data_IF_901891689174
#
_entry.id   IF_901891689174
#
_cell.length_a   1.000
_cell.length_b   1.000
_cell.length_c   1.000
_cell.angle_alpha   90.00
_cell.angle_beta   90.00
_cell.angle_gamma   90.00
#
_symmetry.space_group_name_H-M   'P 1'
#
loop_
_entity.id
_entity.type
_entity.pdbx_description
1 polymer ?
#
# COMPACT_ATOMS: atom_id res chain seq x y z
N UNK A 1 -4.19 -20.19 3.17
CA UNK A 1 -3.17 -18.97 3.00
C UNK A 1 -3.48 -18.21 3.43
N UNK A 2 -2.62 -17.00 4.74
CA UNK A 2 -2.47 -16.62 5.59
C UNK A 2 -2.15 -15.07 4.84
N UNK A 3 -2.32 -13.97 5.66
CA UNK A 3 -2.20 -12.63 4.71
C UNK A 3 -1.14 -11.89 6.12
N UNK A 4 -0.30 -11.47 5.19
CA UNK A 4 1.18 -10.77 5.80
C UNK A 4 0.80 -9.66 4.94
N UNK A 5 0.84 -8.31 6.25
CA UNK A 5 0.95 -7.01 5.54
C UNK A 5 2.39 -5.64 5.80
N UNK A 6 2.92 -5.75 5.41
CA UNK A 6 3.94 -4.32 5.81
C UNK A 6 3.35 -3.13 5.33
N UNK A 7 3.56 -2.12 6.01
CA UNK A 7 3.09 -0.72 5.63
C UNK A 7 4.95 -0.16 5.68
N UNK A 8 5.57 0.56 4.55
CA UNK A 8 6.64 1.46 4.34
C UNK A 8 6.11 2.97 4.26
N UNK A 9 7.26 3.72 4.63
CA UNK A 9 7.04 5.25 4.21
C UNK A 9 7.46 5.65 3.52
N UNK A 10 7.78 4.60 2.58
CA UNK A 10 8.57 5.47 1.01
C UNK A 10 8.12 4.53 0.42
N UNK A 11 7.82 4.54 -1.23
CA UNK A 11 7.60 3.71 -2.58
C UNK A 11 8.79 2.71 -2.62
N UNK A 12 10.31 2.86 -2.56
CA UNK A 12 11.72 2.38 -2.73
C UNK A 12 11.75 1.47 -2.32
N UNK A 13 11.50 1.55 -0.75
CA UNK A 13 11.59 0.50 0.27
C UNK A 13 10.56 -0.96 -0.18
N UNK A 14 9.43 -0.10 -0.37
CA UNK A 14 8.38 -1.45 -0.51
C UNK A 14 8.67 -2.07 -1.62
N UNK A 15 8.96 -1.54 -3.17
CA UNK A 15 9.30 -1.88 -4.26
C UNK A 15 10.78 -2.84 -4.11
N UNK A 16 11.83 -2.48 -2.91
CA UNK A 16 13.02 -3.74 -2.55
C UNK A 16 12.29 -4.82 -2.16
N UNK A 17 10.95 -4.64 -1.18
CA UNK A 17 10.33 -5.88 -0.39
C UNK A 17 9.80 -6.73 -1.57
N UNK A 18 8.89 -5.84 -2.32
CA UNK A 18 8.51 -6.97 -3.63
C UNK A 18 9.21 -7.21 -3.81
N UNK A 19 10.39 -7.14 -5.05
CA UNK A 19 11.76 -7.88 -5.71
C UNK A 19 11.84 -8.90 -5.09
N UNK A 20 12.42 -8.77 -3.35
CA UNK A 20 12.82 -9.39 -2.47
C UNK A 20 12.04 -10.78 -2.48
N UNK A 21 10.73 -10.62 -1.98
CA UNK A 21 9.66 -11.38 -2.14
C UNK A 21 9.39 -12.44 -3.17
N UNK A 22 8.93 -11.85 -4.56
CA UNK A 22 9.10 -12.10 -5.66
C UNK A 22 10.40 -13.53 -5.94
N UNK A 23 12.13 -12.90 -5.49
CA UNK A 23 13.09 -13.54 -5.83
C UNK A 23 13.56 -14.11 -5.02
N UNK A 24 12.69 -14.58 -3.82
CA UNK A 24 12.15 -15.79 -2.72
C UNK A 24 11.23 -16.99 -3.19
N UNK A 25 10.62 -16.77 -4.39
CA UNK A 25 9.87 -17.58 -5.00
C UNK A 25 8.32 -17.17 -4.80
N UNK A 26 7.77 -16.04 -3.86
CA UNK A 26 6.46 -15.60 -3.80
C UNK A 26 5.89 -15.30 -5.25
N UNK A 27 4.82 -15.86 -5.52
CA UNK A 27 4.10 -15.49 -6.47
C UNK A 27 3.99 -14.45 -6.81
N UNK A 28 3.80 -13.05 -8.03
CA UNK A 28 3.48 -12.08 -7.89
C UNK A 28 1.81 -12.18 -7.78
N UNK A 29 0.86 -12.77 -8.29
CA UNK A 29 -0.16 -13.09 -8.13
C UNK A 29 -0.85 -13.08 -6.67
N UNK A 30 -0.15 -13.45 -5.74
CA UNK A 30 0.19 -13.28 -3.64
C UNK A 30 0.62 -11.85 -3.30
N UNK A 31 1.15 -11.51 -4.10
CA UNK A 31 1.47 -9.51 -3.49
C UNK A 31 0.50 -8.83 -4.23
N UNK A 32 0.50 -7.74 -3.45
CA UNK A 32 0.07 -6.69 -4.07
C UNK A 32 -0.07 -5.26 -3.01
N UNK A 33 0.52 -4.29 -3.94
CA UNK A 33 1.36 -3.10 -3.26
C UNK A 33 -0.28 -1.86 -3.54
N UNK A 34 -0.32 -1.21 -2.55
CA UNK A 34 -0.85 0.29 -2.13
C UNK A 34 -0.40 1.55 -2.06
N UNK A 35 0.22 2.47 -2.89
CA UNK A 35 0.49 3.38 -2.69
C UNK A 35 -0.04 4.28 -3.40
N UNK A 36 0.19 5.95 -2.45
CA UNK A 36 -0.24 7.32 -3.09
C UNK A 36 0.15 7.84 -4.64
N UNK A 37 -0.04 8.60 -5.12
CA UNK A 37 0.12 8.73 -6.50
C UNK A 37 1.10 9.89 -6.56
N UNK A 38 1.44 10.58 -5.56
CA UNK A 38 2.53 11.79 -5.36
C UNK A 38 3.73 10.55 -5.49
N UNK A 39 4.12 9.43 -4.92
CA UNK A 39 5.20 8.51 -4.91
C UNK A 39 5.79 7.77 -6.30
N UNK A 40 4.29 7.70 -6.75
CA UNK A 40 5.08 6.70 -8.28
C UNK A 40 5.32 7.76 -9.46
N UNK A 41 4.68 9.24 -9.23
CA UNK A 41 5.30 10.19 -10.44
C UNK A 41 6.64 10.69 -9.77
N UNK A 42 7.53 10.64 -8.85
CA UNK A 42 8.48 11.28 -8.80
C UNK A 42 9.37 10.30 -9.04
N UNK A 43 8.96 9.11 -9.54
CA UNK A 43 9.58 8.32 -9.96
C UNK A 43 9.89 7.66 -11.43
N UNK A 44 8.35 7.91 -11.99
CA UNK A 44 7.87 7.46 -13.30
C UNK A 44 8.17 8.72 -14.33
N UNK A 45 8.12 9.86 -14.00
CA UNK A 45 8.59 11.33 -14.67
C UNK A 45 9.85 10.98 -14.95
N UNK A 46 10.83 10.33 -14.75
CA UNK A 46 11.79 10.22 -15.36
C UNK A 46 12.06 9.09 -16.23
N UNK A 47 11.04 8.47 -16.85
CA UNK A 47 10.71 7.49 -17.84
C UNK A 47 8.91 7.44 -17.77
N UNK A 48 8.52 8.78 -18.62
CA UNK A 48 7.75 9.21 -19.73
C UNK A 48 5.92 9.80 -19.54
N UNK A 49 5.82 10.82 -19.94
CA UNK A 49 5.13 11.48 -19.90
C UNK A 49 4.18 10.57 -21.54
N UNK A 50 3.10 10.41 -20.99
CA UNK A 50 2.21 9.14 -21.63
C UNK A 50 1.30 8.28 -21.48
N UNK A 51 1.07 8.66 -20.08
CA UNK A 51 -0.22 7.83 -19.59
C UNK A 51 -1.53 8.36 -19.23
N UNK A 52 -2.27 8.73 -20.31
CA UNK A 52 -3.40 9.27 -19.64
C UNK A 52 -4.30 7.93 -18.80
N UNK A 53 -5.32 8.95 -17.94
CA UNK A 53 -6.31 8.18 -17.13
C UNK A 53 -6.90 7.44 -17.44
N UNK A 54 -6.68 6.10 -17.87
CA UNK A 54 -7.66 5.19 -18.85
C UNK A 54 -7.27 4.34 -19.78
N UNK A 55 -5.82 3.85 -19.72
CA UNK A 55 -5.12 2.91 -20.17
C UNK A 55 -4.29 2.25 -18.68
N UNK A 56 -4.67 0.98 -18.42
CA UNK A 56 -3.89 0.68 -17.59
C UNK A 56 -2.09 0.99 -17.57
N UNK A 57 -1.57 1.32 -16.58
CA UNK A 57 -0.18 1.66 -16.55
C UNK A 57 0.68 0.08 -16.46
N UNK A 58 0.73 -0.66 -17.55
CA UNK A 58 1.54 -1.96 -17.78
C UNK A 58 2.42 -0.89 -19.12
N UNK A 59 4.29 -0.35 -18.22
CA UNK A 59 4.97 -0.51 -19.05
C UNK A 59 5.91 -0.69 -18.11
N UNK A 60 6.96 -1.57 -17.87
CA UNK A 60 7.89 -2.48 -19.25
C UNK A 60 8.84 -0.79 -18.88
N UNK A 61 9.54 -0.43 -17.62
CA UNK A 61 10.50 0.18 -17.76
C UNK A 61 11.55 -0.38 -16.78
N UNK A 62 12.44 -1.37 -16.98
CA UNK A 62 13.50 -1.66 -16.48
C UNK A 62 13.57 -3.49 -16.04
N UNK A 63 13.26 -4.42 -16.59
CA UNK A 63 13.69 -5.64 -15.84
C UNK A 63 13.06 -6.08 -15.54
N UNK A 64 12.88 -7.41 -15.89
CA UNK A 64 11.34 -8.44 -15.42
C UNK A 64 10.22 -8.64 -15.36
N UNK A 65 9.62 -8.70 -15.93
CA UNK A 65 8.03 -8.64 -15.21
C UNK A 65 7.64 -9.54 -14.54
N UNK A 66 7.47 -8.56 -13.19
CA UNK A 66 7.05 -8.92 -12.09
C UNK A 66 5.22 -8.26 -11.67
N UNK A 67 4.82 -8.21 -10.35
CA UNK A 67 4.00 -7.26 -9.96
C UNK A 67 3.30 -5.95 -10.45
N UNK A 68 4.55 -5.15 -11.23
CA UNK A 68 4.00 -4.04 -11.84
C UNK A 68 3.09 -4.15 -13.33
N UNK A 69 3.68 -5.18 -13.84
CA UNK A 69 2.28 -5.93 -15.04
C UNK A 69 0.58 -5.50 -14.69
N UNK A 70 0.01 -5.40 -13.71
CA UNK A 70 -1.33 -4.98 -13.07
C UNK A 70 -1.34 -3.79 -12.53
N UNK A 71 -0.46 -2.54 -12.88
CA UNK A 71 -1.04 -1.39 -12.01
C UNK A 71 -2.63 -0.58 -12.25
N UNK A 72 -3.48 -0.12 -11.67
CA UNK A 72 -4.49 0.79 -11.82
C UNK A 72 -3.75 1.78 -10.86
N UNK A 73 -5.05 2.79 -11.14
CA UNK A 73 -4.84 4.09 -10.53
C UNK A 73 -6.33 4.31 -9.90
N UNK A 74 -6.27 4.38 -8.57
CA UNK A 74 -7.87 4.63 -8.22
C UNK A 74 -7.83 5.85 -7.01
N UNK A 75 -9.14 6.59 -7.01
CA UNK A 75 -9.22 7.67 -5.83
C UNK A 75 -9.58 6.89 -4.44
N UNK A 76 -9.02 6.74 -3.68
CA UNK A 76 -9.67 6.57 -2.41
C UNK A 76 -9.98 8.06 -1.50
N UNK A 77 -11.53 7.46 -1.51
CA UNK A 77 -11.99 8.45 -0.20
C UNK A 77 -11.34 8.80 1.34
N UNK A 78 -10.71 10.15 1.62
CA UNK A 78 -10.04 10.04 2.56
C UNK A 78 -8.45 10.46 2.45
N UNK A 79 -8.34 9.37 1.33
CA UNK A 79 -6.74 8.81 1.27
C UNK A 79 -6.07 10.07 0.20
N UNK A 80 -7.10 9.80 -0.91
CA UNK A 80 -6.44 11.04 -2.45
C UNK A 80 -6.36 9.38 -3.33
N UNK A 81 -5.64 10.46 -4.71
CA UNK A 81 -5.31 9.37 -5.69
C UNK A 81 -4.06 8.59 -5.27
N UNK A 82 -4.54 7.14 -5.53
CA UNK A 82 -3.14 5.77 -5.26
C UNK A 82 -3.27 5.14 -6.30
N UNK A 83 -2.06 4.57 -6.88
CA UNK A 83 -1.45 3.62 -7.47
C UNK A 83 -1.79 2.41 -6.88
N UNK A 84 -2.29 1.17 -8.02
CA UNK A 84 -2.31 0.09 -6.91
C UNK A 84 -2.14 -1.43 -7.60
N UNK A 85 -1.19 -2.65 -7.54
CA UNK A 85 -0.78 -3.31 -8.50
C UNK A 85 -1.44 -4.77 -7.57
N UNK A 86 -1.47 -5.98 -8.45
CA UNK A 86 -1.72 -7.14 -7.32
C UNK A 86 -3.26 -7.73 -6.83
N UNK A 87 -3.59 -8.49 -6.02
CA UNK A 87 -5.39 -8.65 -6.06
C UNK A 87 -5.86 -8.16 -5.55
N UNK A 88 -5.24 -7.69 -4.30
CA UNK A 88 -6.11 -5.95 -3.42
C UNK A 88 -6.62 -4.81 -4.63
N UNK A 89 -5.58 -4.53 -5.60
CA UNK A 89 -6.33 -3.78 -6.50
C UNK A 89 -7.19 -3.87 -7.17
N UNK A 90 -7.71 -4.36 -7.68
CA UNK A 90 -8.75 -5.41 -8.21
C UNK A 90 -9.79 -4.98 -7.35
N UNK A 91 -9.53 -5.48 -5.39
CA UNK A 91 -10.99 -5.31 -5.14
C UNK A 91 -11.56 -4.10 -4.96
N UNK A 92 -10.30 -3.06 -4.36
CA UNK A 92 -10.80 -1.51 -4.36
C UNK A 92 -11.12 -0.88 -5.90
N UNK A 93 -10.80 -1.57 -6.39
CA UNK A 93 -11.40 -1.13 -8.22
C UNK A 93 -12.65 -1.44 -8.58
N UNK A 94 -13.07 -2.75 -8.22
CA UNK A 94 -14.44 -3.34 -7.69
C UNK A 94 -15.35 -2.89 -6.76
N UNK A 95 -14.89 -2.44 -5.77
CA UNK A 95 -15.11 -1.36 -4.54
C UNK A 95 -16.02 0.18 -5.52
N UNK A 96 -15.38 0.45 -5.99
CA UNK A 96 -15.89 1.95 -7.07
C UNK A 96 -16.86 1.64 -7.91
N UNK A 97 -16.69 0.60 -8.35
CA UNK A 97 -17.50 -0.17 -9.54
C UNK A 97 -18.60 -0.72 -9.09
N UNK A 98 -19.26 -1.13 -7.63
CA UNK A 98 -20.07 -1.96 -7.55
C UNK A 98 -20.78 -1.80 -6.50
N UNK A 99 -21.33 -0.91 -6.11
CA UNK A 99 -22.48 -0.80 -5.38
C UNK A 99 -23.67 -1.49 -5.70
N UNK A 100 -23.90 -1.74 -7.31
CA UNK A 100 -25.08 -2.22 -7.57
C UNK A 100 -25.62 -3.94 -7.45
N UNK A 101 -24.05 -4.74 -7.32
CA UNK A 101 -24.63 -6.01 -7.41
C UNK A 101 -23.45 -6.65 -6.61
N UNK A 102 -23.82 -6.56 -5.15
CA UNK A 102 -23.03 -7.58 -3.97
C UNK A 102 -21.80 -7.87 -3.89
N UNK A 103 -21.40 -6.73 -2.77
CA UNK A 103 -19.62 -7.14 -2.43
C UNK A 103 -18.97 -5.86 -2.39
N UNK A 104 -19.22 -5.66 -0.56
CA UNK A 104 -18.37 -4.92 0.05
C UNK A 104 -18.58 -3.56 0.16
N UNK A 105 -19.43 -2.74 0.43
CA UNK A 105 -19.05 -1.53 1.30
C UNK A 105 -18.19 -0.87 2.14
N UNK A 106 -16.97 -1.47 1.88
CA UNK A 106 -15.96 -1.30 2.91
C UNK A 106 -14.76 -0.17 1.61
N UNK A 107 -14.13 0.84 1.77
CA UNK A 107 -13.29 0.85 1.35
C UNK A 107 -12.29 0.54 2.15
N UNK A 108 -10.82 1.01 2.07
CA UNK A 108 -9.57 0.17 2.16
C UNK A 108 -9.43 -0.29 3.36
N UNK A 109 -9.46 0.13 4.42
CA UNK A 109 -10.52 -0.87 6.12
C UNK A 109 -11.46 -2.09 5.45
N UNK A 110 -12.38 -2.06 4.72
CA UNK A 110 -13.04 -3.36 4.73
C UNK A 110 -12.15 -4.13 3.43
N UNK A 111 -11.44 -3.88 2.38
CA UNK A 111 -10.49 -4.48 1.59
C UNK A 111 -9.52 -5.17 2.69
N UNK A 112 -8.32 -4.32 3.75
CA UNK A 112 -7.83 -4.85 4.87
C UNK A 112 -8.45 -6.30 5.01
N UNK A 113 -9.70 -5.86 6.29
CA UNK A 113 -10.81 -6.99 6.94
C UNK A 113 -10.67 -8.08 5.88
N UNK A 114 -11.22 -8.09 4.79
CA UNK A 114 -12.02 -9.15 4.36
C UNK A 114 -10.43 -10.03 3.19
N UNK A 115 -9.51 -9.29 3.63
CA UNK A 115 -7.99 -10.48 2.88
C UNK A 115 -7.73 -10.84 4.26
N UNK A 116 -8.07 -10.53 5.74
CA UNK A 116 -7.35 -11.17 7.08
C UNK A 116 -6.14 -10.71 7.85
N UNK A 117 -6.83 -9.35 7.27
CA UNK A 117 -6.10 -7.90 8.53
C UNK A 117 -7.13 -8.02 9.35
N UNK A 118 -6.50 -7.98 10.75
CA UNK A 118 -7.54 -7.33 11.64
C UNK A 118 -8.05 -5.94 11.61
N UNK A 119 -9.19 -5.65 12.45
CA UNK A 119 -9.99 -4.22 11.99
C UNK A 119 -8.35 -3.47 12.47
N UNK A 120 -8.34 -3.44 13.68
CA UNK A 120 -7.49 -2.39 14.00
C UNK A 120 -6.52 -2.38 13.35
N UNK A 121 -5.64 -3.23 13.02
CA UNK A 121 -4.46 -2.82 11.98
C UNK A 121 -4.73 -2.40 10.64
N UNK A 122 -5.85 -2.32 10.22
CA UNK A 122 -6.19 -2.21 9.00
C UNK A 122 -6.27 -0.78 8.86
N UNK A 123 -6.95 -0.07 9.90
CA UNK A 123 -7.19 1.43 10.51
C UNK A 123 -5.82 2.20 10.37
N UNK A 124 -4.58 1.63 11.10
CA UNK A 124 -3.53 1.76 10.77
C UNK A 124 -3.25 1.81 9.61
N UNK A 125 -2.86 1.26 9.03
CA UNK A 125 -2.19 0.59 7.48
C UNK A 125 -3.17 1.80 6.39
N UNK A 126 -4.56 2.03 6.37
CA UNK A 126 -5.44 2.78 6.21
C UNK A 126 -5.13 4.74 6.25
N UNK A 127 -4.62 4.54 7.64
CA UNK A 127 -3.78 6.10 7.45
C UNK A 127 -2.76 5.87 7.46
N UNK A 128 -1.85 4.92 7.54
CA UNK A 128 -0.20 4.73 6.74
C UNK A 128 -0.44 5.45 5.47
N UNK A 129 -1.57 4.68 4.42
CA UNK A 129 -1.30 5.17 3.03
C UNK A 129 -1.83 6.83 2.87
N UNK A 130 -2.50 6.91 3.34
CA UNK A 130 -3.34 8.18 3.99
C UNK A 130 -2.47 9.57 4.40
N UNK A 131 -1.42 9.33 4.86
CA UNK A 131 -0.13 10.18 5.21
C UNK A 131 0.79 9.87 4.08
N UNK A 132 0.88 8.76 3.01
CA UNK A 132 1.70 8.61 1.92
C UNK A 132 2.62 7.22 2.34
N UNK A 133 2.22 6.83 3.07
CA UNK A 133 3.18 5.38 3.19
C UNK A 133 2.44 4.10 2.30
N UNK A 134 3.28 3.80 1.48
CA UNK A 134 3.18 2.13 0.70
C UNK A 134 2.51 1.12 1.62
N UNK A 135 1.79 0.37 1.08
CA UNK A 135 1.28 -1.07 2.05
C UNK A 135 1.94 -2.26 1.14
N UNK A 136 2.13 -2.94 1.35
CA UNK A 136 2.70 -4.45 0.61
C UNK A 136 1.89 -5.79 1.51
N UNK A 137 1.04 -6.35 0.86
CA UNK A 137 0.14 -7.27 1.24
C UNK A 137 0.77 -8.85 0.90
N UNK A 138 0.44 -9.53 1.20
CA UNK A 138 1.62 -11.26 0.85
C UNK A 138 0.37 -11.93 1.22
N UNK A 139 -0.29 -12.93 0.37
CA UNK A 139 -0.48 -14.31 0.61
C UNK A 139 0.61 -15.24 0.56
N UNK A 140 0.56 -15.95 1.66
CA UNK A 140 1.47 -17.08 1.85
C UNK A 140 1.19 -18.34 2.56
N UNK A 141 1.74 -19.22 2.88
CA UNK A 141 1.42 -20.57 3.52
C UNK A 141 2.36 -20.39 4.50
N UNK A 142 1.56 -21.08 5.79
CA UNK A 142 2.22 -20.26 7.32
C UNK A 142 3.19 -20.69 7.59
N UNK A 143 4.02 -21.89 7.07
CA UNK A 143 4.94 -22.23 7.33
C UNK A 143 6.06 -21.42 6.39
N UNK A 144 5.79 -20.20 5.29
CA UNK A 144 6.35 -19.14 5.34
C UNK A 144 5.79 -18.03 6.15
N UNK A 145 5.34 -17.74 6.50
CA UNK A 145 5.29 -16.52 7.11
C UNK A 145 6.82 -16.14 7.48
N UNK A 146 7.66 -16.86 8.63
CA UNK A 146 8.82 -16.30 8.86
C UNK A 146 9.94 -15.71 8.15
N UNK A 147 9.69 -16.31 7.12
CA UNK A 147 10.11 -15.63 5.59
C UNK A 147 9.85 -14.80 4.88
N UNK A 148 8.50 -14.49 5.10
CA UNK A 148 7.76 -12.93 4.72
C UNK A 148 8.08 -12.09 5.69
N UNK A 149 7.99 -12.17 6.72
CA UNK A 149 8.15 -11.10 7.94
C UNK A 149 9.86 -10.52 7.99
N UNK A 150 10.83 -11.81 7.70
CA UNK A 150 11.88 -11.31 7.55
C UNK A 150 12.23 -10.30 6.47
N UNK A 151 11.69 -10.65 5.32
CA UNK A 151 11.68 -9.69 4.09
C UNK A 151 11.23 -8.60 3.97
N UNK A 152 10.06 -8.42 4.51
CA UNK A 152 9.16 -6.99 4.88
C UNK A 152 10.18 -6.17 5.75
N UNK A 153 10.90 -6.84 6.75
CA UNK A 153 12.08 -6.23 8.19
C UNK A 153 12.81 -6.24 8.00
N UNK A 154 13.89 -6.67 6.77
CA UNK A 154 14.88 -5.89 6.38
C UNK A 154 14.59 -5.27 5.24
N UNK A 155 13.72 -4.69 4.31
CA UNK A 155 13.31 -4.03 3.90
C UNK A 155 12.88 -2.52 4.31
N UNK A 156 12.67 -2.46 5.95
CA UNK A 156 12.08 -1.38 6.58
C UNK A 156 10.96 -1.15 6.97
N UNK A 157 9.70 -2.33 6.80
CA UNK A 157 9.00 -2.36 6.90
C UNK A 157 8.39 -1.51 8.60
N UNK A 158 7.20 -1.17 8.81
CA UNK A 158 7.08 -0.03 9.88
C UNK A 158 6.66 -0.50 11.17
N UNK A 159 7.00 -0.62 12.26
CA UNK A 159 6.23 -1.50 13.82
C UNK A 159 5.08 -0.97 13.62
N UNK A 160 3.87 -1.23 13.45
CA UNK A 160 2.43 -1.07 13.21
C UNK A 160 2.38 -0.20 14.81
N UNK A 161 2.60 -1.43 15.89
CA UNK A 161 2.33 -1.19 16.97
C UNK A 161 2.89 0.06 17.51
N UNK A 162 4.10 0.87 17.03
CA UNK A 162 4.63 1.81 17.56
C UNK A 162 4.33 2.96 16.81
N UNK A 163 3.56 2.70 15.54
CA UNK A 163 3.25 3.52 14.61
C UNK A 163 1.63 3.98 14.99
N UNK A 164 0.75 3.04 15.40
CA UNK A 164 -0.46 2.93 16.13
C UNK A 164 -0.65 4.07 17.20
N UNK A 165 0.48 3.79 18.31
CA UNK A 165 0.96 5.13 19.40
C UNK A 165 1.39 6.58 19.06
N UNK A 166 2.01 6.82 17.72
CA UNK A 166 2.84 8.21 17.48
C UNK A 166 1.32 8.35 16.97
N UNK A 167 0.18 7.72 16.25
CA UNK A 167 -1.12 8.63 15.92
C UNK A 167 -1.35 9.08 16.76
N UNK A 168 -1.51 8.35 17.51
CA UNK A 168 -2.63 8.83 18.88
C UNK A 168 -2.29 9.62 19.82
N UNK A 169 -0.91 9.68 19.83
CA UNK A 169 0.03 10.85 20.38
C UNK A 169 -0.56 12.43 19.75
N UNK A 170 -1.13 12.51 18.54
CA UNK A 170 -1.50 13.26 17.83
C UNK A 170 -3.55 13.23 17.85
N UNK A 171 -3.77 12.67 18.21
CA UNK A 171 -5.16 12.79 18.52
C UNK A 171 -6.22 11.74 17.90
N UNK A 172 -5.16 10.80 16.84
CA UNK A 172 -5.89 9.80 15.51
C UNK A 172 -6.37 8.90 16.09
N UNK A 173 -7.78 8.11 16.61
CA UNK A 173 -8.37 7.28 16.97
C UNK A 173 -8.38 6.03 15.81
N UNK A 174 -9.01 6.24 14.60
CA UNK A 174 -9.03 5.74 13.64
C UNK A 174 -9.22 6.48 12.55
N UNK A 175 -8.72 5.37 10.94
CA UNK A 175 -9.06 5.99 9.81
C UNK A 175 -10.60 6.34 9.12
N UNK A 176 -10.49 7.70 9.22
CA UNK A 176 -11.36 8.10 8.97
C UNK A 176 -11.90 8.85 7.38
N UNK A 177 -12.52 7.77 5.76
CA UNK A 177 -12.74 8.40 4.83
C UNK A 177 -13.47 9.61 4.53
N UNK A 178 -14.07 10.38 5.62
CA UNK A 178 -14.59 11.65 5.45
C UNK A 178 -13.75 12.89 5.62
N UNK A 179 -12.41 12.62 6.11
CA UNK A 179 -11.78 13.65 6.05
C UNK A 179 -11.07 13.83 4.81
N UNK A 180 -10.67 15.32 4.81
CA UNK A 180 -9.79 15.70 3.38
C UNK A 180 -8.46 14.89 3.30
N UNK A 181 -8.16 14.14 2.39
CA UNK A 181 -6.51 13.97 1.61
C UNK A 181 -5.42 14.75 2.25
N UNK A 182 -4.40 14.25 2.52
CA UNK A 182 -3.34 14.78 2.95
C UNK A 182 -2.80 15.96 1.70
N UNK A 183 -2.54 16.64 2.11
CA UNK A 183 -1.52 17.40 0.63
C UNK A 183 -0.13 16.70 0.48
N UNK A 184 0.40 17.12 -0.71
CA UNK A 184 2.05 16.02 -1.01
C UNK A 184 2.81 17.51 0.11
N UNK A 185 2.67 17.90 1.02
CA UNK A 185 3.27 18.83 1.57
C UNK A 185 3.14 18.82 3.10
N UNK A 186 2.25 18.00 3.31
CA UNK A 186 1.83 17.45 4.54
C UNK A 186 2.90 16.15 4.48
N UNK A 187 2.54 15.38 3.73
CA UNK A 187 3.01 14.18 3.25
C UNK A 187 4.62 14.06 3.28
N UNK A 188 5.12 15.39 2.71
CA UNK A 188 6.64 15.43 2.75
C UNK A 188 7.13 15.65 4.26
N UNK A 189 6.57 16.52 5.35
CA UNK A 189 6.54 16.71 6.28
C UNK A 189 6.49 15.30 7.08
N UNK A 190 5.55 14.82 6.74
CA UNK A 190 5.13 13.03 7.95
C UNK A 190 6.75 12.22 7.83
N UNK A 191 6.96 12.39 6.41
CA UNK A 191 7.72 11.50 5.92
C UNK A 191 9.28 11.58 6.53
N UNK A 192 9.73 13.26 6.86
CA UNK A 192 11.30 13.60 7.12
C UNK A 192 10.82 13.65 8.56
N UNK A 193 9.68 13.66 9.56
CA UNK A 193 8.80 13.04 10.92
C UNK A 193 9.65 11.62 10.95
N UNK A 194 9.51 10.72 10.94
CA UNK A 194 9.75 9.03 11.06
C UNK A 194 10.92 9.02 10.26
N UNK A 195 11.33 9.32 9.20
CA UNK A 195 13.10 9.51 8.96
C UNK A 195 14.11 10.04 10.23
N UNK A 196 13.41 11.18 10.72
CA UNK A 196 14.46 12.16 11.94
C UNK A 196 14.49 11.58 13.08
N UNK A 197 12.93 10.69 13.31
CA UNK A 197 12.91 10.37 14.87
C UNK A 197 13.38 8.80 15.20
N UNK A 198 14.10 8.11 13.67
CA UNK A 198 14.34 7.39 14.07
C UNK A 198 13.86 5.90 14.53
N UNK A 199 12.14 6.02 14.67
CA UNK A 199 11.43 5.18 14.51
C UNK A 199 11.01 4.09 13.49
N UNK A 200 11.78 2.68 13.84
CA UNK A 200 12.22 1.90 12.84
C UNK A 200 11.22 0.67 13.03
#
# INVERSE_FOLDING_TARGET
>A
MKTVTGLFDNYQDAEAAVRDLEDAGIPSDDISVVSRDSDYQDETSAAGEGASAGAGIGAIAGGTGGLLAGLGMLAIPGVGPVVAAGWLAATAAGAAAGAAIGGAAGGIVGALTSAGVSEDEAHVYAEGIRRGGTLVTVRTEERRIPDVEAILDRNRWVNVTERRRAYADEGWERFDESQRPYSADEIYKERLRYQTLGMR
#
